data_IF_642435886428
#
_entry.id   IF_642435886428
#
_cell.length_a   1.000
_cell.length_b   1.000
_cell.length_c   1.000
_cell.angle_alpha   90.00
_cell.angle_beta   90.00
_cell.angle_gamma   90.00
#
_symmetry.space_group_name_H-M   'P 1'
#
loop_
_entity.id
_entity.type
_entity.pdbx_description
1 polymer ?
#
# COMPACT_ATOMS: atom_id res chain seq x y z
N UNK A 1 -39.89 62.70 -20.85
CA UNK A 1 -40.61 62.36 -19.94
C UNK A 1 -39.45 61.90 -18.47
N UNK A 2 -39.69 62.35 -17.61
CA UNK A 2 -38.99 61.90 -16.07
C UNK A 2 -38.96 60.43 -15.75
N UNK A 3 -37.76 59.58 -15.51
CA UNK A 3 -37.82 58.50 -14.94
C UNK A 3 -38.58 58.42 -13.84
N UNK A 4 -39.54 57.71 -13.88
CA UNK A 4 -39.97 56.79 -12.25
C UNK A 4 -39.39 56.39 -11.24
N UNK A 5 -39.69 56.52 -10.25
CA UNK A 5 -38.94 56.28 -9.04
C UNK A 5 -38.24 54.91 -9.05
N UNK A 6 -39.19 53.94 -9.84
CA UNK A 6 -39.02 52.49 -10.11
C UNK A 6 -37.93 52.08 -11.24
N UNK A 7 -38.22 52.91 -12.66
CA UNK A 7 -37.02 53.14 -13.42
C UNK A 7 -35.70 53.56 -12.50
N UNK A 8 -35.99 54.59 -12.16
CA UNK A 8 -34.49 55.13 -11.33
C UNK A 8 -33.88 53.81 -10.79
N UNK A 9 -34.83 53.48 -9.88
CA UNK A 9 -33.93 52.11 -9.01
C UNK A 9 -33.28 51.02 -9.83
N UNK A 10 -33.83 50.29 -10.65
CA UNK A 10 -33.95 49.62 -11.87
C UNK A 10 -32.57 50.05 -12.46
N UNK A 11 -32.05 51.42 -12.47
CA UNK A 11 -31.39 51.92 -13.48
C UNK A 11 -29.79 51.74 -12.34
N UNK A 12 -29.99 51.98 -11.01
CA UNK A 12 -28.82 52.01 -9.91
C UNK A 12 -28.75 50.40 -9.64
N UNK A 13 -29.85 49.47 -9.53
CA UNK A 13 -28.99 48.34 -9.23
C UNK A 13 -28.64 47.85 -10.13
N UNK A 14 -28.54 48.26 -11.75
CA UNK A 14 -28.09 47.43 -12.68
C UNK A 14 -26.16 48.53 -12.79
N UNK A 15 -26.55 49.19 -12.33
CA UNK A 15 -24.90 50.15 -12.21
C UNK A 15 -24.30 49.61 -10.97
N UNK A 16 -24.80 49.02 -10.13
CA UNK A 16 -24.47 48.42 -9.10
C UNK A 16 -23.70 47.09 -9.07
N UNK A 17 -24.57 46.50 -10.01
CA UNK A 17 -23.95 44.76 -10.68
C UNK A 17 -23.21 44.51 -11.57
N UNK A 18 -22.59 46.01 -12.52
CA UNK A 18 -21.88 46.16 -13.13
C UNK A 18 -20.35 46.30 -12.23
N UNK A 19 -20.78 47.44 -11.34
CA UNK A 19 -19.35 47.27 -10.77
C UNK A 19 -19.03 45.61 -9.65
N UNK A 20 -20.05 45.22 -9.21
CA UNK A 20 -19.83 44.01 -8.51
C UNK A 20 -19.07 42.78 -9.88
N UNK A 21 -19.13 43.07 -11.07
CA UNK A 21 -18.59 42.24 -12.45
C UNK A 21 -17.44 42.84 -12.48
N UNK A 22 -16.98 43.78 -12.36
CA UNK A 22 -15.72 44.47 -12.71
C UNK A 22 -15.06 44.44 -11.66
N UNK A 23 -15.52 44.17 -10.33
CA UNK A 23 -14.58 43.66 -8.96
C UNK A 23 -14.50 42.23 -9.12
N UNK A 24 -15.43 41.36 -9.46
CA UNK A 24 -15.19 39.98 -9.79
C UNK A 24 -13.92 39.72 -10.61
N UNK A 25 -14.15 40.24 -11.79
CA UNK A 25 -13.27 40.37 -13.04
C UNK A 25 -11.75 40.87 -12.50
N UNK A 26 -11.52 41.79 -12.06
CA UNK A 26 -10.13 42.06 -11.05
C UNK A 26 -9.96 41.53 -10.64
N UNK A 27 -10.73 40.87 -9.43
CA UNK A 27 -10.12 39.36 -8.00
C UNK A 27 -9.48 38.14 -9.14
N UNK A 28 -10.55 38.11 -10.41
CA UNK A 28 -9.98 36.84 -11.19
C UNK A 28 -8.87 36.91 -11.80
N UNK A 29 -8.51 38.13 -12.40
CA UNK A 29 -7.18 38.20 -13.46
C UNK A 29 -5.84 38.51 -12.48
N UNK A 30 -6.22 39.20 -10.95
CA UNK A 30 -5.24 39.04 -10.23
C UNK A 30 -4.90 37.95 -9.30
N UNK A 31 -5.87 36.51 -9.33
CA UNK A 31 -5.98 35.57 -8.76
C UNK A 31 -4.83 34.32 -9.89
N UNK A 32 -5.34 35.01 -11.17
CA UNK A 32 -4.55 34.36 -12.59
C UNK A 32 -2.99 35.07 -12.49
N UNK A 33 -3.11 36.08 -12.34
CA UNK A 33 -1.40 36.77 -12.35
C UNK A 33 -0.87 36.08 -11.20
N UNK A 34 -1.41 35.90 -9.79
CA UNK A 34 -0.87 35.28 -8.72
C UNK A 34 -0.25 34.31 -8.91
N UNK A 35 -1.31 33.12 -9.55
CA UNK A 35 -1.17 31.78 -9.85
C UNK A 35 0.08 31.70 -10.70
N UNK A 36 0.22 32.32 -11.66
CA UNK A 36 0.95 32.59 -13.00
C UNK A 36 2.64 32.86 -11.98
N UNK A 37 2.56 34.07 -11.41
CA UNK A 37 3.97 34.57 -11.08
C UNK A 37 4.10 33.13 -9.27
N UNK A 38 3.65 32.38 -9.13
CA UNK A 38 4.07 31.08 -8.03
C UNK A 38 4.68 30.08 -8.85
N UNK A 39 6.08 30.07 -8.38
CA UNK A 39 6.82 28.97 -9.07
C UNK A 39 5.80 27.40 -8.62
N UNK A 40 5.93 27.06 -9.93
CA UNK A 40 5.57 25.62 -9.79
C UNK A 40 6.01 24.33 -9.14
N UNK A 41 5.49 24.20 -8.30
CA UNK A 41 6.13 22.91 -7.36
C UNK A 41 6.49 21.93 -8.08
N UNK A 42 7.31 21.11 -7.83
CA UNK A 42 7.53 19.69 -8.61
C UNK A 42 6.78 19.29 -8.10
N UNK A 43 5.34 18.77 -8.95
CA UNK A 43 4.38 18.03 -8.59
C UNK A 43 5.36 16.24 -8.35
N UNK A 44 4.98 15.90 -6.76
CA UNK A 44 5.34 14.30 -6.39
C UNK A 44 4.75 13.59 -7.43
N UNK A 45 5.43 12.26 -7.40
CA UNK A 45 4.50 11.60 -8.83
C UNK A 45 3.53 10.53 -8.09
N UNK A 46 2.23 10.36 -8.64
CA UNK A 46 0.93 9.82 -8.27
C UNK A 46 1.43 8.22 -8.25
N UNK A 47 0.99 7.78 -7.13
CA UNK A 47 0.88 6.65 -6.96
C UNK A 47 -0.24 5.81 -7.65
N UNK A 48 -0.09 4.55 -8.45
CA UNK A 48 -0.98 4.23 -9.06
C UNK A 48 -1.50 3.20 -8.20
N UNK A 49 -2.72 3.39 -7.73
CA UNK A 49 -3.03 1.84 -6.77
C UNK A 49 -3.71 1.20 -7.63
N UNK A 50 -4.63 1.37 -8.84
CA UNK A 50 -5.28 0.21 -9.87
C UNK A 50 -6.42 -0.36 -8.80
N UNK A 51 -6.44 -1.58 -8.66
CA UNK A 51 -7.87 -2.12 -7.57
C UNK A 51 -7.25 -2.90 -6.42
N UNK A 52 -5.65 -1.95 -6.30
CA UNK A 52 -4.82 -2.51 -4.89
C UNK A 52 -5.57 -1.56 -4.17
N UNK A 53 -4.91 -1.80 -2.63
CA UNK A 53 -5.18 -1.27 -1.46
C UNK A 53 -3.74 -0.64 -0.70
N UNK A 54 -3.22 0.54 -0.73
CA UNK A 54 -2.27 1.03 0.21
C UNK A 54 -2.38 0.96 1.35
N UNK A 55 -1.17 0.25 1.41
CA UNK A 55 -0.60 -0.05 3.15
C UNK A 55 0.54 0.80 3.26
N UNK A 56 1.09 0.57 4.78
CA UNK A 56 2.16 0.84 5.16
C UNK A 56 2.94 2.19 4.43
N UNK A 57 2.42 3.20 4.36
CA UNK A 57 3.20 4.31 3.79
C UNK A 57 4.05 4.43 5.01
N UNK A 58 5.50 4.61 5.12
CA UNK A 58 6.47 5.10 5.31
C UNK A 58 7.79 6.14 5.18
N UNK A 59 8.28 7.28 5.28
CA UNK A 59 9.47 8.32 5.22
C UNK A 59 10.70 7.28 5.82
N UNK A 60 11.88 7.64 5.17
CA UNK A 60 13.45 7.20 5.82
C UNK A 60 13.65 8.58 6.76
N UNK A 61 14.17 8.72 7.22
CA UNK A 61 14.62 9.80 8.26
C UNK A 61 15.44 11.23 7.40
N UNK A 62 15.57 11.06 6.46
CA UNK A 62 15.93 11.93 5.86
C UNK A 62 15.33 12.33 4.94
N UNK A 63 14.11 11.67 4.35
CA UNK A 63 13.02 12.22 3.56
C UNK A 63 13.21 11.94 2.08
N UNK A 64 14.42 10.86 1.87
CA UNK A 64 14.83 10.70 0.69
C UNK A 64 13.29 9.79 0.13
N UNK A 65 13.31 8.60 0.66
CA UNK A 65 12.98 7.23 0.41
C UNK A 65 11.22 7.50 1.03
N UNK A 66 10.17 7.08 -0.05
CA UNK A 66 9.30 6.64 0.56
C UNK A 66 8.90 5.08 0.31
N UNK A 67 8.43 4.59 1.62
CA UNK A 67 7.99 3.41 1.19
C UNK A 67 6.44 2.88 1.22
N UNK A 68 6.14 1.78 0.30
CA UNK A 68 4.54 1.76 0.58
C UNK A 68 4.26 0.47 0.01
N UNK A 69 3.12 0.03 0.74
CA UNK A 69 2.63 -1.46 0.32
C UNK A 69 1.47 -1.25 -0.59
N UNK A 70 1.16 -2.21 -1.38
CA UNK A 70 -0.04 -2.59 -2.10
C UNK A 70 -0.51 -3.65 -2.16
N UNK A 71 -1.72 -3.82 -1.81
CA UNK A 71 -2.44 -4.99 -1.61
C UNK A 71 -3.61 -5.39 -2.22
N UNK A 72 -3.76 -6.82 -2.81
CA UNK A 72 -4.94 -7.00 -3.39
C UNK A 72 -5.35 -7.99 -2.25
N UNK A 73 -6.90 -7.68 -2.34
CA UNK A 73 -7.58 -8.66 -1.62
C UNK A 73 -8.08 -9.63 -1.96
N UNK A 74 -7.78 -10.86 -1.87
CA UNK A 74 -8.69 -12.09 -2.37
C UNK A 74 -10.33 -11.96 -2.21
N UNK A 75 -10.87 -12.02 -2.72
CA UNK A 75 -12.36 -12.79 -2.99
C UNK A 75 -12.78 -14.00 -2.16
N UNK A 76 -12.55 -14.46 -0.79
CA UNK A 76 -12.85 -16.07 -0.61
C UNK A 76 -14.28 -15.95 0.77
N UNK A 77 -14.82 -17.00 0.47
CA UNK A 77 -15.85 -17.28 1.35
C UNK A 77 -14.97 -17.27 3.14
N UNK A 78 -15.93 -16.50 3.81
CA UNK A 78 -15.49 -17.17 5.32
C UNK A 78 -16.30 -18.30 5.73
N UNK A 79 -16.25 -19.03 6.57
CA UNK A 79 -16.89 -20.06 7.34
C UNK A 79 -17.81 -19.77 7.76
N UNK A 80 -19.29 -19.97 8.42
CA UNK A 80 -19.86 -19.40 9.26
C UNK A 80 -20.12 -20.35 10.72
N UNK A 81 -20.20 -20.25 11.62
CA UNK A 81 -20.04 -20.63 13.02
C UNK A 81 -21.74 -20.00 13.90
N UNK A 82 -22.84 -20.67 13.85
CA UNK A 82 -23.19 -20.26 14.53
C UNK A 82 -23.39 -20.62 16.40
N UNK A 83 -23.46 -19.40 16.92
CA UNK A 83 -23.61 -19.03 18.29
C UNK A 83 -25.25 -19.60 18.41
N UNK A 84 -24.92 -20.35 19.41
CA UNK A 84 -26.52 -21.13 20.24
C UNK A 84 -26.95 -20.15 21.21
N UNK A 85 -25.80 -19.76 22.51
CA UNK A 85 -26.43 -19.41 23.36
C UNK A 85 -26.04 -17.54 23.12
N UNK A 86 -26.95 -17.12 23.67
CA UNK A 86 -27.56 -15.78 22.97
C UNK A 86 -28.34 -15.09 24.23
N UNK A 87 -28.30 -13.94 24.33
CA UNK A 87 -29.07 -13.29 25.35
C UNK A 87 -30.98 -13.06 24.75
N UNK A 88 -30.68 -12.89 23.42
CA UNK A 88 -32.04 -13.09 22.78
C UNK A 88 -32.50 -14.39 22.45
N UNK A 89 -31.76 -15.59 22.67
CA UNK A 89 -32.54 -16.87 22.99
C UNK A 89 -32.28 -17.36 20.92
N UNK A 90 -31.64 -16.43 20.12
CA UNK A 90 -32.28 -16.61 18.72
C UNK A 90 -30.88 -17.05 17.99
N UNK A 91 -30.31 -17.88 17.43
CA UNK A 91 -29.11 -18.15 17.09
C UNK A 91 -28.28 -17.22 16.29
N UNK A 92 -27.61 -16.93 16.56
CA UNK A 92 -26.41 -15.44 15.40
C UNK A 92 -24.92 -16.13 15.14
N UNK A 93 -25.39 -15.94 13.26
CA UNK A 93 -24.40 -16.42 12.93
C UNK A 93 -22.68 -15.81 13.04
N UNK A 94 -21.81 -16.35 13.38
CA UNK A 94 -20.35 -15.61 13.73
C UNK A 94 -19.60 -15.70 12.26
N UNK A 95 -18.78 -14.71 11.43
CA UNK A 95 -18.07 -14.85 10.80
C UNK A 95 -16.77 -15.85 11.49
N UNK A 96 -16.54 -16.81 10.82
CA UNK A 96 -15.24 -17.52 10.98
C UNK A 96 -13.85 -17.63 10.04
N UNK A 97 -13.04 -18.10 10.02
CA UNK A 97 -11.99 -17.89 8.95
C UNK A 97 -12.33 -18.71 8.00
N UNK A 98 -11.57 -18.15 6.83
CA UNK A 98 -12.02 -19.13 5.20
C UNK A 98 -11.50 -20.55 5.37
N UNK A 99 -11.87 -21.05 4.77
CA UNK A 99 -11.45 -22.90 4.74
C UNK A 99 -9.84 -22.50 3.89
N UNK A 100 -9.22 -23.97 4.12
CA UNK A 100 -7.91 -24.73 3.81
C UNK A 100 -7.81 -24.50 2.23
N UNK A 101 -6.96 -23.62 1.87
CA UNK A 101 -6.74 -24.17 0.08
C UNK A 101 -7.44 -22.44 -0.35
N UNK A 102 -7.93 -21.86 0.15
CA UNK A 102 -9.26 -20.52 -0.09
C UNK A 102 -7.65 -19.59 -0.80
N UNK A 103 -8.52 -18.81 -1.86
CA UNK A 103 -7.35 -17.31 -2.12
C UNK A 103 -6.70 -16.96 -1.78
N UNK A 104 -5.64 -16.63 -1.52
CA UNK A 104 -5.19 -15.83 -0.71
C UNK A 104 -4.97 -14.32 -1.41
N UNK A 105 -4.87 -13.29 -0.44
CA UNK A 105 -4.40 -11.90 -0.74
C UNK A 105 -2.83 -12.07 -1.48
N UNK A 106 -2.44 -10.82 -2.45
CA UNK A 106 -0.99 -10.42 -2.82
C UNK A 106 -1.36 -9.22 -2.10
N UNK A 107 0.55 -8.89 -1.86
CA UNK A 107 1.48 -8.41 -1.37
C UNK A 107 2.32 -7.84 -2.31
N UNK A 108 2.58 -6.12 -2.42
CA UNK A 108 3.73 -5.77 -3.07
C UNK A 108 4.48 -4.30 -2.81
N UNK A 109 5.62 -4.62 -2.60
CA UNK A 109 6.66 -3.73 -1.74
C UNK A 109 7.32 -2.30 -2.87
N UNK A 110 7.49 -1.73 -2.21
CA UNK A 110 7.70 -0.43 -3.41
C UNK A 110 8.35 0.42 -2.45
N UNK A 111 9.38 1.06 -3.34
CA UNK A 111 10.37 1.96 -2.43
C UNK A 111 10.57 3.44 -3.76
N UNK A 112 10.06 4.21 -3.35
CA UNK A 112 9.86 5.90 -4.20
C UNK A 112 11.46 6.42 -3.69
N UNK A 113 12.45 6.93 -4.70
CA UNK A 113 13.44 7.51 -4.80
C UNK A 113 13.23 8.75 -4.83
N UNK A 114 12.71 9.90 -4.17
CA UNK A 114 12.86 11.26 -4.44
C UNK A 114 13.77 11.77 -5.31
N UNK A 115 15.19 11.35 -4.74
CA UNK A 115 15.92 12.51 -5.34
C UNK A 115 16.18 11.68 -7.14
N UNK A 116 16.32 10.59 -7.25
CA UNK A 116 16.15 9.74 -8.68
C UNK A 116 15.14 9.76 -9.45
N UNK A 117 14.04 10.52 -8.59
CA UNK A 117 12.62 10.04 -9.19
C UNK A 117 12.51 8.94 -9.55
N UNK A 118 12.74 7.64 -9.11
CA UNK A 118 12.91 6.28 -9.43
C UNK A 118 11.83 5.16 -8.32
N UNK A 119 11.25 4.42 -8.73
CA UNK A 119 10.42 3.64 -7.83
C UNK A 119 11.50 1.92 -8.10
N UNK A 120 11.56 1.61 -6.94
CA UNK A 120 12.12 0.19 -6.75
C UNK A 120 10.95 -0.70 -6.39
N UNK A 121 11.15 -2.04 -6.96
CA UNK A 121 9.98 -2.94 -6.05
C UNK A 121 10.95 -4.32 -6.02
N UNK A 122 10.16 -4.76 -5.00
CA UNK A 122 11.30 -6.30 -4.51
C UNK A 122 10.38 -7.22 -5.42
N UNK A 123 10.80 -8.14 -6.50
CA UNK A 123 10.39 -9.05 -6.90
C UNK A 123 10.55 -10.49 -6.31
N UNK A 124 9.44 -11.12 -5.92
CA UNK A 124 9.34 -12.46 -5.06
C UNK A 124 9.75 -13.15 -5.61
N UNK A 125 10.03 -13.47 -7.03
CA UNK A 125 11.14 -14.60 -7.48
C UNK A 125 12.46 -14.53 -7.32
N UNK A 126 13.50 -12.89 -7.02
CA UNK A 126 14.36 -12.98 -6.53
C UNK A 126 14.98 -13.33 -4.76
N UNK A 127 13.57 -13.56 -4.36
CA UNK A 127 13.71 -14.27 -3.12
C UNK A 127 14.44 -15.30 -2.85
N UNK A 128 15.86 -15.43 -1.92
CA UNK A 128 16.08 -16.54 -1.85
C UNK A 128 15.38 -18.58 -0.98
N UNK A 129 15.25 -19.25 -1.96
CA UNK A 129 14.36 -20.44 -1.34
C UNK A 129 13.10 -19.88 -1.63
N UNK A 130 12.41 -18.85 -2.14
CA UNK A 130 11.19 -18.64 -2.46
C UNK A 130 10.39 -19.83 -3.19
N UNK A 131 11.27 -20.53 -3.99
CA UNK A 131 10.86 -21.77 -4.70
C UNK A 131 11.13 -23.33 -3.94
N UNK A 132 11.65 -23.43 -2.80
CA UNK A 132 11.51 -24.07 -2.03
C UNK A 132 10.43 -25.30 -1.94
N UNK A 133 10.83 -26.81 -1.63
CA UNK A 133 9.46 -27.36 -1.64
C UNK A 133 9.52 -27.64 -0.23
N UNK A 134 7.97 -28.29 0.92
CA UNK A 134 8.19 -28.27 2.10
C UNK A 134 8.63 -29.72 1.98
N UNK A 135 9.27 -30.27 2.71
CA UNK A 135 10.05 -31.54 2.86
C UNK A 135 9.05 -32.74 3.16
N UNK A 136 7.41 -32.50 3.24
CA UNK A 136 6.59 -33.28 3.34
C UNK A 136 6.31 -33.73 2.24
N UNK A 137 6.81 -33.12 0.43
CA UNK A 137 6.39 -32.94 -0.54
C UNK A 137 7.46 -34.77 -0.96
N UNK A 138 8.30 -34.91 -0.12
CA UNK A 138 9.56 -35.82 0.03
C UNK A 138 8.92 -37.23 0.01
N UNK A 139 7.76 -37.48 0.60
CA UNK A 139 6.82 -38.60 0.72
C UNK A 139 6.02 -38.85 -0.08
N UNK A 140 5.63 -38.09 -1.50
CA UNK A 140 5.11 -37.97 -2.71
C UNK A 140 5.53 -37.73 -3.63
N UNK A 141 6.16 -39.41 -4.25
CA UNK A 141 6.55 -38.96 -5.70
C UNK A 141 6.23 -37.98 -6.86
N UNK A 142 4.81 -38.63 -7.00
CA UNK A 142 4.45 -38.05 -8.12
C UNK A 142 4.33 -36.38 -7.76
N UNK A 143 4.11 -36.29 -6.71
CA UNK A 143 3.88 -34.34 -6.45
C UNK A 143 4.93 -33.72 -6.42
N UNK A 144 6.31 -34.45 -5.63
CA UNK A 144 7.61 -34.10 -5.88
C UNK A 144 7.65 -33.82 -7.54
N UNK A 145 7.45 -34.99 -8.30
CA UNK A 145 7.88 -34.56 -9.69
C UNK A 145 7.19 -33.86 -10.31
N UNK A 146 5.74 -33.34 -10.36
CA UNK A 146 4.83 -32.21 -10.39
C UNK A 146 5.76 -30.97 -9.94
N UNK A 147 5.54 -30.58 -8.93
CA UNK A 147 5.94 -29.22 -8.51
C UNK A 147 7.92 -29.32 -8.60
N UNK A 148 8.56 -30.01 -8.72
CA UNK A 148 9.71 -29.76 -9.60
C UNK A 148 9.92 -29.46 -10.67
N UNK A 149 9.03 -30.08 -11.51
CA UNK A 149 8.76 -29.28 -13.08
C UNK A 149 8.14 -27.52 -13.28
N UNK A 150 7.36 -26.68 -11.95
CA UNK A 150 6.97 -25.86 -11.95
C UNK A 150 7.24 -25.48 -10.59
N UNK A 151 7.94 -25.19 -10.06
CA UNK A 151 8.37 -24.87 -8.90
C UNK A 151 7.32 -23.09 -8.79
N UNK A 152 6.13 -23.06 -7.67
CA UNK A 152 5.57 -21.99 -8.01
C UNK A 152 6.42 -21.05 -6.63
N UNK A 153 6.20 -19.88 -6.70
CA UNK A 153 6.71 -18.86 -6.13
C UNK A 153 5.65 -18.76 -5.16
N UNK A 154 5.91 -19.33 -3.83
CA UNK A 154 5.80 -19.10 -2.58
C UNK A 154 4.86 -17.77 -2.15
N UNK A 155 3.23 -17.44 -1.60
CA UNK A 155 3.18 -16.37 -1.47
C UNK A 155 3.50 -15.78 0.03
N UNK A 156 4.13 -14.59 0.21
CA UNK A 156 4.68 -13.80 0.92
C UNK A 156 3.52 -12.60 1.21
N UNK A 157 3.85 -11.73 2.40
CA UNK A 157 3.97 -10.95 2.86
C UNK A 157 4.68 -9.84 3.45
N UNK A 158 5.43 -9.04 3.22
CA UNK A 158 6.00 -7.52 3.43
C UNK A 158 5.23 -6.97 4.86
N UNK A 159 6.54 -7.06 6.03
CA UNK A 159 6.63 -6.21 6.55
C UNK A 159 6.76 -4.47 6.21
N UNK A 160 7.02 -2.85 7.16
CA UNK A 160 7.24 -2.21 6.66
C UNK A 160 9.00 -1.80 7.26
N UNK A 161 9.08 -1.02 6.05
CA UNK A 161 11.02 -0.51 5.98
C UNK A 161 11.52 0.00 7.54
N UNK A 162 12.00 -1.01 8.38
CA UNK A 162 12.51 -0.14 9.29
C UNK A 162 14.39 0.18 8.85
N UNK A 163 14.31 1.71 9.44
CA UNK A 163 15.39 2.34 8.89
C UNK A 163 16.79 2.40 10.47
N UNK A 164 18.10 2.44 9.92
CA UNK A 164 18.54 3.44 11.14
C UNK A 164 18.41 4.87 11.26
N UNK A 165 18.51 4.77 12.73
CA UNK A 165 18.48 6.40 13.07
C UNK A 165 18.74 7.58 12.24
N UNK A 166 20.27 7.33 11.78
CA UNK A 166 21.23 7.79 10.56
C UNK A 166 20.75 7.88 9.38
N UNK A 167 19.52 7.08 8.77
CA UNK A 167 18.60 6.84 7.65
C UNK A 167 20.13 5.96 7.10
N UNK A 168 21.24 5.46 7.40
CA UNK A 168 21.71 5.13 6.26
C UNK A 168 21.48 3.65 5.83
N UNK A 169 21.18 2.96 6.58
CA UNK A 169 19.93 1.41 6.72
C UNK A 169 19.50 1.38 6.84
N UNK A 170 18.29 0.24 5.89
CA UNK A 170 17.32 -0.13 6.09
C UNK A 170 17.01 -1.91 6.06
N UNK A 171 16.19 -1.81 6.75
CA UNK A 171 15.61 -3.97 6.75
C UNK A 171 14.25 -4.18 6.73
N UNK A 172 14.05 -4.76 5.69
CA UNK A 172 12.75 -5.17 5.38
C UNK A 172 12.65 -6.83 5.60
N UNK A 173 11.71 -6.72 6.72
CA UNK A 173 11.10 -8.36 7.08
C UNK A 173 10.43 -8.78 5.83
N UNK A 174 10.34 -10.23 5.40
CA UNK A 174 9.48 -10.62 4.76
C UNK A 174 8.76 -12.00 5.50
N UNK A 175 7.82 -12.07 5.08
CA UNK A 175 7.50 -13.28 6.11
C UNK A 175 6.39 -14.17 4.43
N UNK A 176 6.66 -15.93 4.76
CA UNK A 176 6.07 -16.49 3.80
C UNK A 176 4.24 -16.66 4.34
N UNK A 177 3.14 -16.84 3.38
CA UNK A 177 2.19 -16.95 4.47
C UNK A 177 1.52 -18.38 4.53
N UNK A 178 2.49 -18.88 4.56
CA UNK A 178 2.46 -20.50 5.27
C UNK A 178 3.39 -20.06 6.60
N UNK A 179 3.56 -19.29 6.97
CA UNK A 179 4.73 -19.09 7.98
C UNK A 179 5.83 -19.77 8.37
N UNK A 180 5.94 -20.65 7.43
CA UNK A 180 7.24 -21.53 7.46
C UNK A 180 8.54 -20.81 7.19
N UNK A 181 9.04 -19.40 6.46
CA UNK A 181 9.65 -18.62 6.48
C UNK A 181 9.59 -17.07 6.51
N UNK A 182 11.18 -16.84 7.19
CA UNK A 182 11.06 -15.32 7.43
C UNK A 182 12.45 -15.21 7.20
N UNK A 183 12.37 -13.54 5.62
CA UNK A 183 13.51 -13.46 5.20
C UNK A 183 13.59 -12.11 6.07
N UNK A 184 15.07 -11.77 6.23
CA UNK A 184 15.65 -10.23 7.29
C UNK A 184 16.48 -9.67 5.58
N UNK A 185 16.36 -8.99 4.50
CA UNK A 185 16.38 -8.02 3.36
C UNK A 185 16.73 -6.88 3.64
N UNK A 186 18.31 -6.59 3.95
CA UNK A 186 18.96 -4.94 3.74
C UNK A 186 18.93 -4.72 2.61
N UNK A 187 18.13 -2.93 2.55
CA UNK A 187 18.10 -2.22 1.29
C UNK A 187 19.25 -1.62 0.76
N UNK A 188 19.60 -1.32 -0.31
CA UNK A 188 20.77 -1.01 -0.62
C UNK A 188 20.53 0.46 -1.21
N UNK A 189 20.51 1.73 -0.74
CA UNK A 189 20.42 2.73 -1.08
C UNK A 189 21.13 3.59 -1.92
N UNK A 190 22.13 2.91 -2.62
CA UNK A 190 23.06 2.88 -3.80
C UNK A 190 22.38 2.60 -5.24
N UNK A 191 21.92 1.22 -5.23
CA UNK A 191 22.05 0.32 -6.07
C UNK A 191 20.16 0.29 -6.15
N UNK A 192 19.46 0.71 -4.84
CA UNK A 192 17.82 0.50 -4.97
C UNK A 192 17.52 -1.43 -4.84
N UNK A 193 18.49 -2.00 -4.30
CA UNK A 193 18.50 -3.87 -4.54
C UNK A 193 18.52 -3.73 -3.04
N UNK A 194 18.06 -5.18 -3.00
CA UNK A 194 17.82 -5.79 -1.88
C UNK A 194 18.72 -6.79 -1.63
N UNK A 195 19.64 -7.15 -0.49
CA UNK A 195 20.33 -8.65 -0.60
C UNK A 195 20.29 -8.89 1.15
N UNK A 196 19.88 -10.57 0.85
CA UNK A 196 19.53 -11.32 2.12
C UNK A 196 20.49 -10.98 3.07
N UNK A 197 20.05 -11.14 4.33
CA UNK A 197 20.53 -11.02 5.60
C UNK A 197 20.48 -12.04 6.60
N UNK A 198 19.58 -12.53 6.51
CA UNK A 198 19.13 -13.80 7.29
C UNK A 198 17.68 -13.98 6.72
N UNK A 199 18.06 -15.63 6.95
CA UNK A 199 16.44 -16.58 6.55
C UNK A 199 16.50 -17.44 7.15
N UNK A 200 15.35 -17.11 8.02
CA UNK A 200 14.63 -18.46 9.14
C UNK A 200 13.58 -19.30 8.56
N UNK A 201 13.97 -20.76 9.22
CA UNK A 201 12.92 -21.99 8.09
C UNK A 201 12.31 -22.76 9.18
N UNK A 202 11.03 -23.40 9.22
CA UNK A 202 10.72 -24.38 10.28
C UNK A 202 9.65 -24.87 9.67
N UNK A 203 10.00 -26.17 9.46
CA UNK A 203 9.25 -27.07 8.59
C UNK A 203 7.91 -27.35 9.21
N UNK A 204 7.22 -26.81 10.08
CA UNK A 204 5.95 -26.64 11.20
C UNK A 204 5.05 -24.92 11.01
N UNK A 205 6.13 -24.24 11.76
CA UNK A 205 6.23 -22.37 11.66
C UNK A 205 6.73 -21.82 12.75
N UNK A 206 7.03 -20.79 12.04
CA UNK A 206 8.31 -20.27 12.43
C UNK A 206 7.76 -19.27 14.20
N UNK A 207 8.15 -19.41 15.18
CA UNK A 207 7.70 -18.52 16.51
C UNK A 207 8.99 -18.52 17.21
N UNK A 208 8.35 -18.16 18.22
CA UNK A 208 9.19 -17.86 19.61
C UNK A 208 9.78 -16.15 19.78
N UNK A 209 11.03 -16.18 20.44
CA UNK A 209 10.95 -14.30 20.69
C UNK A 209 12.13 -13.45 19.38
N UNK A 210 11.25 -12.64 18.75
CA UNK A 210 11.42 -11.70 18.23
C UNK A 210 10.57 -12.32 16.79
N UNK A 211 9.59 -13.23 16.77
CA UNK A 211 9.06 -13.86 15.65
C UNK A 211 7.68 -13.05 15.69
N UNK A 212 7.32 -12.79 16.77
CA UNK A 212 5.66 -11.74 16.85
C UNK A 212 5.98 -10.38 16.16
N UNK A 213 5.20 -9.91 15.51
CA UNK A 213 4.95 -8.69 14.78
C UNK A 213 5.48 -7.76 16.21
N UNK A 214 6.00 -6.88 15.71
CA UNK A 214 6.60 -5.57 16.29
C UNK A 214 5.17 -4.69 16.25
N UNK A 215 4.37 -4.84 17.50
CA UNK A 215 3.03 -4.69 18.16
C UNK A 215 3.03 -2.69 18.08
#
# INVERSE_FOLDING_TARGET
AAANSQEQWLQNDQLNWFQVLKERKAKREQAEAYNKSVPKQKELRSINLEDKLLQGLGISPDGRFISYRLLRTASSKSTIVPSYVTETGFTVDLPARTKVGSLQGSSEMYIYDREKDTIYSIKADSIPGIKDLPDYVKDYPKQLEEKSKKPAIRAVSFGGLSWSPNGTNAILEIRSQDNKDRWLMKFDRIQGAFTLMDRQHDEAWIGGPGTGGFG
#
